data_IF_404971917768
#
_entry.id   IF_404971917768
#
_cell.length_a   1.000
_cell.length_b   1.000
_cell.length_c   1.000
_cell.angle_alpha   90.00
_cell.angle_beta   90.00
_cell.angle_gamma   90.00
#
_symmetry.space_group_name_H-M   'P 1'
#
loop_
_entity.id
_entity.type
_entity.pdbx_description
1 polymer ?
#
# COMPACT_ATOMS: atom_id res chain seq x y z
N UNK A 1 -7.60 -23.12 7.09
CA UNK A 1 -7.23 -21.40 7.10
C UNK A 1 -5.72 -21.97 6.37
N UNK A 2 -5.14 -21.34 5.57
CA UNK A 2 -4.12 -20.73 5.01
C UNK A 2 -3.59 -19.11 4.33
N UNK A 3 -2.72 -18.83 5.27
CA UNK A 3 -2.33 -17.55 4.91
C UNK A 3 -1.02 -17.59 4.11
N UNK A 4 -1.19 -16.89 2.59
CA UNK A 4 -0.77 -16.63 1.85
C UNK A 4 0.03 -15.50 1.43
N UNK A 5 1.72 -15.16 1.60
CA UNK A 5 2.59 -13.71 2.20
C UNK A 5 3.51 -13.94 0.85
N UNK A 6 3.06 -13.11 -0.40
CA UNK A 6 3.36 -12.97 -1.53
C UNK A 6 3.72 -14.05 -1.97
N UNK A 7 2.36 -15.19 -2.60
CA UNK A 7 3.05 -16.58 -2.70
C UNK A 7 3.39 -16.72 -4.33
N UNK A 8 3.20 -15.56 -4.88
CA UNK A 8 3.76 -16.12 -6.71
C UNK A 8 5.07 -14.45 -6.95
N UNK A 9 4.87 -14.06 -5.64
CA UNK A 9 6.09 -13.21 -6.06
C UNK A 9 7.46 -13.91 -6.69
N UNK A 10 7.95 -13.28 -7.54
CA UNK A 10 9.92 -13.32 -7.95
C UNK A 10 9.17 -14.23 -9.08
N UNK A 11 8.09 -14.86 -9.54
CA UNK A 11 7.51 -15.92 -10.34
C UNK A 11 7.44 -15.25 -11.81
N UNK A 12 7.87 -15.67 -12.90
CA UNK A 12 7.42 -15.47 -14.35
C UNK A 12 5.59 -15.23 -14.85
N UNK A 13 5.01 -14.44 -15.06
CA UNK A 13 3.71 -14.61 -15.30
C UNK A 13 3.08 -15.91 -15.58
N UNK A 14 3.92 -16.71 -16.34
CA UNK A 14 3.13 -18.61 -16.43
C UNK A 14 2.84 -19.41 -15.66
N UNK A 15 4.34 -18.83 -14.62
CA UNK A 15 4.44 -19.76 -13.81
C UNK A 15 3.69 -19.37 -12.76
N UNK A 16 2.88 -18.29 -12.72
CA UNK A 16 1.90 -17.27 -11.61
C UNK A 16 0.64 -17.60 -11.98
N UNK A 17 0.08 -17.65 -13.21
CA UNK A 17 -0.88 -18.37 -13.15
C UNK A 17 -0.95 -19.53 -12.98
N UNK A 18 0.15 -20.76 -13.45
CA UNK A 18 -0.07 -21.64 -13.08
C UNK A 18 -0.29 -22.67 -11.18
N UNK A 19 0.85 -21.89 -10.65
CA UNK A 19 0.15 -21.27 -9.06
C UNK A 19 -1.40 -21.13 -8.55
N UNK A 20 -1.45 -19.94 -9.19
CA UNK A 20 -3.05 -19.64 -8.93
C UNK A 20 -4.15 -20.32 -9.06
N UNK A 21 -4.25 -20.93 -10.71
CA UNK A 21 -4.90 -22.21 -10.71
C UNK A 21 -4.60 -23.55 -9.43
N UNK A 22 -3.85 -23.82 -9.58
CA UNK A 22 -3.26 -24.76 -8.18
C UNK A 22 -3.94 -24.55 -6.52
N UNK A 23 -3.94 -22.93 -6.39
CA UNK A 23 -4.70 -22.42 -5.46
C UNK A 23 -5.95 -23.11 -5.32
N UNK A 24 -6.54 -22.48 -6.30
CA UNK A 24 -7.47 -22.39 -6.51
C UNK A 24 -8.17 -24.31 -7.02
N UNK A 25 -7.46 -24.78 -7.26
CA UNK A 25 -8.06 -26.61 -7.27
C UNK A 25 -7.90 -27.14 -6.07
N UNK A 26 -6.64 -26.67 -4.98
CA UNK A 26 -6.79 -26.95 -3.38
C UNK A 26 -7.65 -26.23 -3.08
N UNK A 27 -8.43 -25.02 -3.15
CA UNK A 27 -9.52 -24.23 -2.43
C UNK A 27 -10.84 -25.42 -2.71
N UNK A 28 -11.12 -25.77 -3.93
CA UNK A 28 -12.43 -26.16 -3.85
C UNK A 28 -12.45 -28.22 -3.35
N UNK A 29 -11.37 -28.76 -3.90
CA UNK A 29 -10.75 -29.89 -3.62
C UNK A 29 -11.10 -30.17 -1.81
N UNK A 30 -10.43 -28.91 -1.06
CA UNK A 30 -10.23 -29.08 0.21
C UNK A 30 -10.94 -28.55 1.05
N UNK A 31 -11.81 -27.77 0.64
CA UNK A 31 -12.74 -26.44 1.19
C UNK A 31 -11.80 -25.51 2.10
N UNK A 32 -10.59 -25.20 1.77
CA UNK A 32 -9.90 -24.17 2.36
C UNK A 32 -10.16 -22.78 1.96
N UNK A 33 -10.01 -22.34 3.08
CA UNK A 33 -10.08 -20.51 3.46
C UNK A 33 -8.71 -20.15 3.17
N UNK A 34 -8.42 -19.19 2.12
CA UNK A 34 -7.11 -18.50 1.60
C UNK A 34 -7.16 -17.22 2.15
N UNK A 35 -6.00 -16.81 3.03
CA UNK A 35 -5.81 -15.01 2.86
C UNK A 35 -4.48 -15.00 2.63
N UNK A 36 -4.80 -14.07 1.17
CA UNK A 36 -3.29 -14.18 0.29
C UNK A 36 -2.92 -12.18 0.31
N UNK A 37 -1.68 -12.39 0.77
CA UNK A 37 -1.06 -11.15 0.63
C UNK A 37 -0.25 -10.88 0.08
N UNK A 38 -0.21 -9.43 -1.33
CA UNK A 38 0.02 -9.10 -2.18
C UNK A 38 0.13 -8.20 -2.60
N UNK A 39 0.90 -7.14 -3.27
CA UNK A 39 1.19 -6.01 -3.79
C UNK A 39 0.51 -5.78 -5.21
N UNK A 40 0.68 -7.04 -6.10
CA UNK A 40 0.08 -7.04 -7.67
C UNK A 40 -1.61 -7.42 -7.52
N UNK A 41 -2.14 -6.40 -8.02
CA UNK A 41 -3.45 -6.53 -8.01
C UNK A 41 -3.67 -6.96 -9.26
N UNK A 42 -2.97 -7.55 -10.45
CA UNK A 42 -3.73 -8.30 -11.39
C UNK A 42 -4.24 -9.84 -10.47
N UNK A 43 -3.04 -10.36 -9.55
CA UNK A 43 -2.97 -11.29 -9.33
C UNK A 43 -3.99 -11.49 -8.21
N UNK A 44 -4.39 -10.45 -7.12
CA UNK A 44 -5.35 -10.42 -6.02
C UNK A 44 -6.67 -10.57 -6.74
N UNK A 45 -7.18 -9.95 -7.70
CA UNK A 45 -8.27 -10.09 -8.59
C UNK A 45 -8.86 -11.46 -9.27
N UNK A 46 -8.01 -12.53 -9.27
CA UNK A 46 -7.89 -13.66 -9.59
C UNK A 46 -8.74 -14.52 -8.63
N UNK A 47 -7.79 -14.61 -7.92
CA UNK A 47 -7.81 -15.54 -6.61
C UNK A 47 -8.82 -14.73 -5.32
N UNK A 48 -9.44 -14.02 -5.19
CA UNK A 48 -10.09 -13.43 -3.94
C UNK A 48 -11.47 -13.07 -3.88
N UNK A 49 -12.28 -13.73 -3.36
CA UNK A 49 -13.71 -13.13 -3.29
C UNK A 49 -13.81 -11.51 -2.72
N UNK A 50 -12.95 -11.21 -2.07
CA UNK A 50 -12.87 -9.84 -1.07
C UNK A 50 -11.49 -9.36 -1.01
N UNK A 51 -11.44 -8.17 -1.44
CA UNK A 51 -10.00 -7.60 -1.05
C UNK A 51 -10.24 -5.90 -0.03
N UNK A 52 -9.18 -6.58 0.49
CA UNK A 52 -8.56 -5.33 1.65
C UNK A 52 -7.59 -4.66 1.09
N UNK A 53 -7.40 -3.33 0.80
CA UNK A 53 -6.38 -2.22 1.19
C UNK A 53 -5.92 -1.78 2.10
N UNK A 54 -4.66 -1.75 2.03
CA UNK A 54 -4.37 -1.33 3.20
C UNK A 54 -2.80 0.29 2.71
N UNK A 55 -3.14 0.89 3.71
CA UNK A 55 -2.17 2.31 3.63
C UNK A 55 -1.12 2.25 5.12
N UNK A 56 -0.16 2.20 5.15
CA UNK A 56 0.85 2.49 6.01
C UNK A 56 0.26 2.02 7.43
N UNK A 57 -0.04 0.38 7.32
CA UNK A 57 -0.89 -0.98 8.08
C UNK A 57 -1.59 -0.49 8.32
N UNK A 58 -2.60 0.69 7.94
CA UNK A 58 -4.32 0.36 8.70
C UNK A 58 -5.32 0.23 6.82
N UNK A 59 -6.28 -0.60 6.96
CA UNK A 59 -7.20 -0.83 6.05
C UNK A 59 -7.99 0.39 5.80
N UNK A 60 -7.63 1.06 4.48
CA UNK A 60 -7.87 1.99 4.02
C UNK A 60 -9.50 1.88 2.97
N UNK A 61 -9.74 0.35 2.53
CA UNK A 61 -10.77 0.49 1.74
C UNK A 61 -10.98 -1.51 1.63
N UNK A 62 -12.05 -1.46 1.64
CA UNK A 62 -12.67 -2.98 1.62
C UNK A 62 -13.70 -3.53 1.15
N UNK A 63 -13.70 -4.40 -0.14
CA UNK A 63 -15.26 -4.68 -1.28
C UNK A 63 -14.64 -6.09 -1.66
N UNK A 64 -16.27 -6.48 -2.21
CA UNK A 64 -16.21 -7.56 -3.10
C UNK A 64 -15.15 -7.15 -4.03
N UNK A 65 -14.06 -8.20 -4.58
CA UNK A 65 -13.34 -7.79 -5.58
C UNK A 65 -13.72 -6.97 -7.35
N UNK A 66 -14.84 -7.81 -7.31
CA UNK A 66 -15.57 -7.06 -8.86
C UNK A 66 -15.71 -5.29 -8.43
N UNK A 67 -16.20 -5.34 -7.47
CA UNK A 67 -17.10 -3.91 -6.93
C UNK A 67 -15.46 -2.86 -6.85
N UNK A 68 -14.50 -3.42 -6.29
CA UNK A 68 -13.37 -2.79 -5.98
C UNK A 68 -12.77 -1.99 -7.31
N UNK A 69 -12.95 -3.18 -8.22
CA UNK A 69 -12.30 -2.63 -9.61
C UNK A 69 -13.07 -1.84 -10.37
N UNK A 70 -14.29 -1.76 -9.96
CA UNK A 70 -15.58 -1.19 -11.13
C UNK A 70 -15.37 0.05 -10.18
N UNK A 71 -15.33 0.03 -9.05
CA UNK A 71 -15.24 1.68 -8.28
C UNK A 71 -14.68 1.80 -7.11
N UNK A 72 -13.35 1.80 -6.78
CA UNK A 72 -12.74 1.96 -6.08
C UNK A 72 -13.10 3.43 -5.54
N UNK A 73 -13.27 3.67 -4.37
CA UNK A 73 -14.04 4.87 -3.76
C UNK A 73 -12.95 5.30 -2.40
N UNK A 74 -11.76 4.91 -2.21
CA UNK A 74 -10.99 5.91 -1.41
C UNK A 74 -9.67 5.85 -2.99
N UNK A 75 -9.66 7.65 -2.43
CA UNK A 75 -8.81 8.33 -2.57
C UNK A 75 -7.33 7.47 -3.40
N UNK A 76 -6.53 6.51 -2.45
CA UNK A 76 -5.66 5.99 -2.39
C UNK A 76 -5.96 4.83 -3.55
N UNK A 77 -6.53 3.93 -3.12
CA UNK A 77 -7.13 2.96 -4.22
C UNK A 77 -7.60 3.18 -5.19
N UNK A 78 -8.08 4.52 -6.01
CA UNK A 78 -8.33 4.89 -7.06
C UNK A 78 -7.00 5.12 -7.88
N UNK A 79 -5.84 6.17 -7.08
CA UNK A 79 -4.92 6.26 -7.38
C UNK A 79 -4.10 4.60 -7.77
N UNK A 80 -4.29 3.87 -7.09
CA UNK A 80 -3.74 2.21 -7.32
C UNK A 80 -3.91 2.20 -8.76
N UNK A 81 -5.29 1.59 -8.85
CA UNK A 81 -6.06 1.29 -9.77
C UNK A 81 -5.89 2.19 -11.22
N UNK A 82 -5.45 3.06 -10.97
CA UNK A 82 -5.21 4.40 -12.14
C UNK A 82 -4.25 3.81 -12.74
N UNK A 83 -2.96 2.98 -12.07
CA UNK A 83 -1.36 2.25 -12.34
C UNK A 83 -1.60 1.20 -13.17
N UNK A 84 -2.80 0.46 -12.81
CA UNK A 84 -2.93 -1.20 -13.09
C UNK A 84 -3.13 -1.23 -14.83
N UNK A 85 -2.27 -1.48 -15.63
CA UNK A 85 -2.86 -1.93 -17.15
C UNK A 85 -3.92 -2.42 -17.44
N UNK A 86 -4.67 -2.76 -18.21
CA UNK A 86 -5.45 -3.06 -18.90
C UNK A 86 -5.32 -3.69 -19.98
N UNK A 87 -5.96 -5.32 -20.62
CA UNK A 87 -5.37 -5.65 -21.55
C UNK A 87 -5.95 -5.15 -22.76
N UNK A 88 -6.71 -4.40 -23.02
CA UNK A 88 -7.57 -3.63 -23.94
C UNK A 88 -6.52 -2.19 -24.17
N UNK A 89 -5.86 -2.53 -25.23
CA UNK A 89 -4.96 -1.26 -25.89
C UNK A 89 -5.67 -0.11 -25.95
N UNK A 90 -7.11 -0.17 -26.42
CA UNK A 90 -7.58 1.39 -26.93
C UNK A 90 -8.23 1.77 -25.49
N UNK A 91 -8.30 1.07 -24.71
CA UNK A 91 -8.98 1.26 -23.59
C UNK A 91 -8.05 1.88 -22.40
N UNK A 92 -6.43 1.31 -23.03
CA UNK A 92 -5.98 2.08 -21.91
C UNK A 92 -4.98 2.92 -22.53
N UNK A 93 -5.15 3.53 -23.72
CA UNK A 93 -4.34 4.52 -23.96
C UNK A 93 -5.62 6.02 -23.90
N UNK A 94 -6.94 5.42 -23.61
CA UNK A 94 -8.01 6.42 -22.95
C UNK A 94 -7.87 6.68 -21.32
N UNK A 95 -7.07 5.79 -20.62
CA UNK A 95 -6.76 6.02 -19.34
C UNK A 95 -6.46 7.00 -19.12
N UNK A 96 -6.77 7.80 -17.89
CA UNK A 96 -6.21 9.24 -17.42
C UNK A 96 -5.33 8.25 -16.30
N UNK A 97 -4.00 8.26 -15.77
CA UNK A 97 -3.18 7.69 -14.63
C UNK A 97 -3.40 8.80 -13.17
N UNK A 98 -3.42 8.96 -12.36
CA UNK A 98 -3.64 9.66 -11.02
C UNK A 98 -1.86 9.80 -10.76
N UNK A 99 -1.25 10.44 -11.14
CA UNK A 99 0.36 10.23 -10.27
C UNK A 99 0.08 11.14 -8.58
N UNK A 100 0.57 10.71 -8.02
CA UNK A 100 0.29 11.10 -6.60
C UNK A 100 1.66 11.87 -6.46
N UNK A 101 1.39 12.88 -5.50
CA UNK A 101 2.53 13.68 -5.62
C UNK A 101 3.12 13.61 -3.69
N UNK A 102 4.73 13.70 -3.41
CA UNK A 102 4.89 14.00 -2.22
C UNK A 102 5.59 12.46 -2.00
N UNK A 103 6.51 12.30 -1.21
CA UNK A 103 7.30 11.32 -0.89
C UNK A 103 6.77 10.25 0.31
N UNK A 104 6.48 9.36 0.34
CA UNK A 104 5.60 8.08 1.20
C UNK A 104 6.45 8.17 3.02
N UNK A 105 5.29 8.67 3.44
CA UNK A 105 5.48 8.28 5.25
C UNK A 105 5.94 7.29 5.98
N UNK A 106 7.13 7.72 6.99
CA UNK A 106 7.51 6.54 7.44
C UNK A 106 6.31 5.76 7.77
N UNK A 107 5.94 4.68 8.32
CA UNK A 107 5.56 3.79 8.99
C UNK A 107 6.16 3.83 10.59
N UNK A 108 7.15 3.72 10.93
CA UNK A 108 7.23 4.45 11.95
C UNK A 108 6.44 5.56 12.87
N UNK A 109 6.34 6.48 12.31
CA UNK A 109 5.48 7.47 12.24
C UNK A 109 4.90 7.75 11.30
N UNK A 110 3.58 7.36 11.47
CA UNK A 110 2.41 7.61 10.26
C UNK A 110 2.06 8.93 10.54
N UNK A 111 1.43 10.03 9.71
CA UNK A 111 0.59 11.02 9.61
C UNK A 111 -0.46 10.98 10.90
N UNK A 112 -0.71 12.19 11.40
CA UNK A 112 -1.66 12.32 12.17
C UNK A 112 -2.79 11.96 11.44
N UNK A 113 -4.50 11.52 11.58
CA UNK A 113 -5.63 12.07 11.55
C UNK A 113 -5.79 10.74 9.93
N UNK A 114 -5.71 10.64 8.55
CA UNK A 114 -5.78 10.18 7.89
C UNK A 114 -4.52 9.90 7.36
N UNK A 115 -4.06 8.65 7.43
CA UNK A 115 -2.76 8.32 7.33
C UNK A 115 -1.97 8.60 5.52
N UNK A 116 -3.13 8.91 4.66
CA UNK A 116 -2.83 9.36 3.26
C UNK A 116 -2.93 11.04 2.95
N UNK A 117 -3.06 11.39 4.21
CA UNK A 117 -3.46 13.32 3.62
C UNK A 117 -2.19 13.90 3.27
N UNK A 118 -1.44 13.62 3.88
CA UNK A 118 0.08 14.22 2.80
C UNK A 118 0.03 13.88 1.26
N UNK A 119 -0.72 13.08 0.50
CA UNK A 119 -0.58 12.18 -0.93
C UNK A 119 -1.62 12.36 -1.51
N UNK A 120 -2.85 12.22 -0.77
CA UNK A 120 -4.59 12.57 -1.39
C UNK A 120 -4.61 13.79 -1.95
N UNK A 121 -5.07 13.87 -3.09
CA UNK A 121 -5.35 14.57 -4.02
C UNK A 121 -6.77 15.63 -3.62
N UNK A 122 -7.65 14.54 -3.24
CA UNK A 122 -8.62 15.33 -2.43
C UNK A 122 -8.88 15.96 -0.71
N UNK A 123 -7.29 15.65 -0.35
CA UNK A 123 -7.58 16.31 1.30
C UNK A 123 -8.11 17.69 1.28
N UNK A 124 -8.84 17.47 2.32
CA UNK A 124 -9.27 18.76 3.17
C UNK A 124 -8.74 18.94 4.39
N UNK A 125 -8.75 20.32 4.46
CA UNK A 125 -7.61 21.16 5.43
C UNK A 125 -8.84 20.39 6.93
N UNK A 126 -10.06 20.18 7.27
CA UNK A 126 -10.98 20.49 8.09
C UNK A 126 -10.74 19.19 9.34
N UNK A 127 -10.49 17.83 8.23
CA UNK A 127 -10.55 16.96 9.02
C UNK A 127 -9.77 15.59 8.55
N UNK A 128 -8.92 15.84 7.32
CA UNK A 128 -8.22 14.75 6.81
C UNK A 128 -6.71 14.44 7.96
N UNK A 129 -6.14 16.10 7.95
CA UNK A 129 -4.61 15.85 9.26
C UNK A 129 -4.99 15.76 10.35
N UNK A 130 -6.23 16.25 11.24
CA UNK A 130 -6.72 15.78 12.45
C UNK A 130 -7.07 14.60 13.31
N UNK A 131 -8.47 14.48 12.66
CA UNK A 131 -9.30 13.15 12.37
C UNK A 131 -8.94 11.67 11.45
N UNK A 132 -8.73 10.33 12.57
CA UNK A 132 -8.52 9.34 11.77
C UNK A 132 -9.98 8.98 11.05
N UNK A 133 -9.91 8.73 9.78
CA UNK A 133 -11.72 8.01 9.35
C UNK A 133 -11.57 6.68 9.57
N UNK A 134 -13.05 6.62 10.60
CA UNK A 134 -13.45 4.90 10.60
C UNK A 134 -13.44 4.45 9.14
N UNK A 135 -13.13 2.83 9.51
CA UNK A 135 -13.75 2.33 8.40
C UNK A 135 -15.27 2.17 8.49
N UNK A 136 -16.08 2.79 7.50
CA UNK A 136 -17.20 2.72 7.44
C UNK A 136 -17.98 2.14 5.66
N UNK A 137 -18.87 1.07 5.95
CA UNK A 137 -19.99 0.63 5.43
C UNK A 137 -20.35 1.80 4.34
N UNK A 138 -20.61 1.56 2.75
CA UNK A 138 -20.64 2.80 2.06
C UNK A 138 -21.43 2.19 1.02
N UNK A 139 -22.31 0.89 1.66
CA UNK A 139 -23.32 -0.32 0.51
C UNK A 139 -22.67 -1.04 0.37
N UNK A 140 -23.20 -2.45 -0.04
CA UNK A 140 -23.08 -3.11 -0.95
C UNK A 140 -22.11 -4.26 0.09
N UNK A 141 -21.21 -4.01 1.37
CA UNK A 141 -20.00 -4.84 1.69
C UNK A 141 -19.11 -3.74 1.36
N UNK A 142 -19.37 -2.73 0.99
CA UNK A 142 -17.87 -2.11 0.77
C UNK A 142 -17.47 -0.99 1.82
N UNK A 143 -16.58 -1.18 2.17
CA UNK A 143 -16.29 -0.44 3.56
C UNK A 143 -14.86 0.89 3.00
N UNK A 144 -14.86 1.73 3.61
CA UNK A 144 -13.95 2.75 3.44
C UNK A 144 -13.28 3.51 4.28
N UNK A 145 -12.09 3.86 4.30
CA UNK A 145 -11.99 4.55 5.84
C UNK A 145 -11.46 6.07 5.37
N UNK A 146 -12.72 7.18 4.45
CA UNK A 146 -12.40 8.24 4.65
C UNK A 146 -13.56 9.26 5.07
N UNK A 147 -13.20 10.23 5.31
CA UNK A 147 -14.30 11.23 5.59
C UNK A 147 -15.08 11.55 4.48
N UNK A 148 -14.61 11.74 3.09
CA UNK A 148 -15.58 13.07 2.61
C UNK A 148 -15.86 11.65 1.36
N UNK A 149 -16.10 10.11 1.37
CA UNK A 149 -16.52 9.69 0.26
C UNK A 149 -17.54 9.92 -0.36
N UNK A 150 -18.51 10.44 -0.04
CA UNK A 150 -19.87 10.77 -0.43
C UNK A 150 -19.58 12.09 -1.55
N UNK A 151 -18.77 12.93 -0.85
CA UNK A 151 -18.75 14.41 -1.52
C UNK A 151 -17.58 13.48 -2.70
N UNK A 152 -16.72 12.81 -2.43
CA UNK A 152 -15.81 12.75 -4.03
C UNK A 152 -16.22 11.96 -4.70
N UNK A 153 -17.65 11.35 -4.51
CA UNK A 153 -18.20 10.49 -5.46
C UNK A 153 -19.01 11.16 -6.27
N UNK A 154 -19.92 12.49 -5.43
CA UNK A 154 -20.54 13.16 -5.61
C UNK A 154 -19.89 14.61 -6.35
N UNK A 155 -18.70 14.68 -6.63
CA UNK A 155 -18.33 15.73 -7.19
C UNK A 155 -17.96 17.04 -6.75
N UNK A 156 -18.47 17.24 -5.36
CA UNK A 156 -19.09 18.04 -4.83
C UNK A 156 -17.35 18.75 -4.00
N UNK A 157 -16.26 18.03 -4.01
CA UNK A 157 -15.08 18.02 -3.23
C UNK A 157 -14.32 17.87 -4.80
N UNK A 158 -13.69 18.73 -4.94
CA UNK A 158 -12.13 18.73 -6.32
C UNK A 158 -11.31 18.60 -5.75
N UNK A 159 -10.57 18.08 -6.99
CA UNK A 159 -8.99 17.62 -6.19
C UNK A 159 -8.23 18.75 -6.23
N UNK A 160 -7.78 18.91 -4.88
CA UNK A 160 -6.89 20.02 -4.22
C UNK A 160 -4.99 20.13 -4.85
N UNK A 161 -4.62 19.20 -4.89
CA UNK A 161 -3.24 18.98 -5.76
C UNK A 161 -3.22 18.72 -6.75
N UNK A 162 -2.25 19.52 -7.72
CA UNK A 162 -2.90 19.12 -9.12
C UNK A 162 -2.13 17.49 -9.33
N UNK A 163 -2.71 16.75 -9.85
CA UNK A 163 -2.46 15.22 -10.14
C UNK A 163 -1.61 16.03 -11.74
N UNK A 164 -0.38 14.67 -11.95
CA UNK A 164 -0.18 14.78 -13.22
C UNK A 164 -1.08 13.59 -13.95
N UNK A 165 -2.03 14.40 -14.55
CA UNK A 165 -2.33 13.49 -15.51
C UNK A 165 -2.18 13.21 -17.00
N UNK A 166 -0.74 12.16 -16.86
CA UNK A 166 -0.19 11.57 -18.14
C UNK A 166 -1.07 10.79 -18.70
N UNK A 167 -1.37 10.87 -20.09
CA UNK A 167 -1.90 10.16 -20.86
C UNK A 167 -1.14 9.53 -22.04
N UNK A 168 -1.75 8.15 -20.94
CA UNK A 168 -0.95 6.75 -22.01
C UNK A 168 -0.52 6.93 -23.11
N UNK A 169 0.96 7.48 -23.36
CA UNK A 169 1.11 7.52 -24.98
C UNK A 169 2.07 6.46 -25.43
N UNK A 170 1.66 5.35 -25.80
CA UNK A 170 2.06 3.94 -25.84
C UNK A 170 2.88 4.35 -27.07
N UNK A 171 4.13 4.55 -27.47
CA UNK A 171 5.33 3.76 -28.70
C UNK A 171 6.38 3.61 -28.85
N UNK A 172 6.44 2.65 -28.31
CA UNK A 172 7.82 2.11 -28.78
C UNK A 172 7.26 0.29 -29.33
N UNK A 173 7.87 0.60 -30.65
CA UNK A 173 7.63 -0.80 -31.81
C UNK A 173 9.27 -1.49 -31.55
N UNK A 174 8.78 -2.94 -31.19
CA UNK A 174 9.42 -3.73 -31.84
C UNK A 174 10.00 -4.18 -33.25
N UNK A 175 10.57 -4.01 -34.26
CA UNK A 175 10.96 -4.20 -35.35
C UNK A 175 12.09 -5.06 -34.69
N UNK A 176 11.96 -6.75 -35.58
CA UNK A 176 12.34 -7.75 -35.83
C UNK A 176 13.55 -7.41 -36.89
N UNK A 177 15.17 -7.47 -37.02
CA UNK A 177 15.61 -7.79 -38.25
C UNK A 177 16.94 -8.63 -37.59
N UNK A 178 16.91 -9.64 -38.45
CA UNK A 178 18.05 -10.94 -38.09
C UNK A 178 19.06 -10.26 -39.56
N UNK A 179 20.14 -10.83 -39.04
CA UNK A 179 21.67 -11.64 -39.88
C UNK A 179 22.98 -11.11 -39.88
N UNK A 180 23.63 -12.25 -39.22
CA UNK A 180 25.47 -12.20 -39.87
C UNK A 180 25.94 -11.97 -38.51
N UNK A 181 27.25 -12.55 -38.75
CA UNK A 181 28.24 -12.69 -37.70
C UNK A 181 29.99 -12.12 -38.70
N UNK A 182 30.39 -11.52 -37.41
CA UNK A 182 31.94 -11.13 -38.05
C UNK A 182 32.64 -10.87 -36.91
N UNK A 183 33.97 -12.33 -37.02
CA UNK A 183 35.07 -12.11 -35.58
C UNK A 183 35.71 -10.72 -35.75
N UNK A 184 36.21 -10.34 -35.22
CA UNK A 184 37.82 -9.38 -35.08
C UNK A 184 38.19 -8.55 -33.84
N UNK A 185 39.13 -9.18 -32.99
CA UNK A 185 40.03 -9.08 -32.40
C UNK A 185 40.76 -7.33 -32.35
N UNK A 186 40.56 -6.69 -31.28
CA UNK A 186 42.12 -6.31 -30.81
C UNK A 186 41.58 -5.30 -28.96
N UNK A 187 42.59 -5.66 -28.51
CA UNK A 187 43.08 -5.87 -27.69
C UNK A 187 43.52 -3.36 -27.06
N UNK A 188 43.03 -3.57 -25.97
CA UNK A 188 43.89 -1.76 -25.10
C UNK A 188 43.38 -2.20 -23.84
N UNK A 189 44.05 -2.19 -22.90
CA UNK A 189 44.37 -1.50 -21.46
C UNK A 189 43.62 -0.42 -21.05
N UNK A 190 43.49 -1.17 -20.08
CA UNK A 190 43.23 -0.27 -18.38
C UNK A 190 43.83 0.94 -18.10
N UNK A 191 43.78 1.96 -17.08
CA UNK A 191 43.76 1.33 -15.60
C UNK A 191 43.38 2.26 -14.60
N UNK A 192 42.95 1.39 -13.62
CA UNK A 192 42.01 1.70 -12.76
C UNK A 192 42.98 3.39 -11.97
N UNK A 193 41.82 3.45 -11.10
CA UNK A 193 42.57 4.48 -10.04
C UNK A 193 41.21 4.34 -9.04
N UNK A 194 41.71 3.72 -7.92
CA UNK A 194 41.60 3.57 -6.62
C UNK A 194 42.06 4.86 -5.70
N UNK A 195 41.27 5.49 -4.89
CA UNK A 195 40.90 5.16 -3.35
C UNK A 195 40.37 6.54 -2.70
N UNK A 196 40.33 6.78 -1.87
CA UNK A 196 39.97 5.65 -1.07
C UNK A 196 38.61 5.82 0.32
N UNK A 197 38.37 4.61 0.76
CA UNK A 197 37.89 3.79 1.73
C UNK A 197 38.62 5.21 3.08
N UNK A 198 37.30 5.39 3.62
CA UNK A 198 37.45 5.50 5.66
C UNK A 198 36.35 5.22 6.29
N UNK A 199 37.37 4.10 6.72
CA UNK A 199 36.84 3.25 7.73
C UNK A 199 36.78 3.69 9.19
N UNK A 200 36.19 3.00 10.55
CA UNK A 200 34.77 3.75 11.01
C UNK A 200 35.57 4.40 12.33
N UNK A 201 34.63 5.35 13.17
CA UNK A 201 35.00 5.59 14.24
C UNK A 201 34.26 4.96 15.42
N UNK A 202 35.25 4.12 16.09
CA UNK A 202 34.55 3.48 17.56
C UNK A 202 33.69 4.00 18.32
N UNK A 203 33.13 3.22 19.26
CA UNK A 203 32.15 3.34 20.59
C UNK A 203 33.18 3.61 21.53
N UNK A 204 32.92 4.15 22.36
CA UNK A 204 33.18 4.25 23.84
C UNK A 204 31.96 3.95 25.05
N UNK A 205 32.05 2.67 25.22
CA UNK A 205 31.30 1.83 26.62
C UNK A 205 31.89 2.96 27.86
N UNK A 206 30.50 3.56 28.42
CA UNK A 206 31.23 3.26 30.10
C UNK A 206 29.62 3.68 30.75
N UNK A 207 29.60 2.75 32.12
CA UNK A 207 28.23 3.12 32.46
C UNK A 207 28.03 3.43 33.73
N UNK A 208 26.84 3.22 34.35
CA UNK A 208 26.31 3.54 35.90
C UNK A 208 26.77 4.42 36.30
N UNK A 209 25.73 5.45 36.86
CA UNK A 209 25.20 5.56 38.10
C UNK A 209 23.88 6.69 38.12
N UNK A 210 23.22 6.38 39.39
CA UNK A 210 22.48 7.22 40.24
C UNK A 210 20.86 6.88 39.62
N UNK A 211 20.49 5.67 40.20
CA UNK A 211 19.37 5.50 40.98
C UNK A 211 18.49 7.10 41.97
N UNK A 212 17.43 6.95 42.31
CA UNK A 212 16.37 7.26 43.08
C UNK A 212 16.17 8.97 42.40
N UNK A 213 14.90 9.63 42.00
CA UNK A 213 14.06 10.22 42.74
C UNK A 213 12.86 10.29 41.42
N UNK A 214 11.86 9.88 42.20
CA UNK A 214 10.02 10.13 41.92
C UNK A 214 9.01 8.74 42.52
N UNK A 215 9.35 8.68 43.76
CA UNK A 215 7.79 8.34 44.95
C UNK A 215 7.61 9.11 45.53
N UNK A 216 7.23 10.19 45.03
CA UNK A 216 5.84 11.20 45.65
C UNK A 216 5.37 11.98 45.27
N UNK A 217 3.83 11.28 45.14
CA UNK A 217 2.60 12.06 44.96
C UNK A 217 1.55 11.84 44.12
N UNK A 218 0.97 10.49 45.41
CA UNK A 218 -0.44 10.01 45.39
C UNK A 218 -0.52 10.09 46.59
N UNK A 219 -0.81 10.76 47.60
CA UNK A 219 -1.70 10.94 49.06
C UNK A 219 -2.94 12.10 48.87
N UNK A 220 -3.71 12.13 48.36
CA UNK A 220 -4.72 12.88 49.09
C UNK A 220 -6.44 12.19 48.43
N UNK A 221 -7.31 12.55 49.58
CA UNK A 221 -8.29 12.28 49.23
C UNK A 221 -9.02 10.53 49.33
N UNK A 222 -8.94 10.29 50.92
CA UNK A 222 -9.83 9.03 51.26
C UNK A 222 -11.08 9.88 51.84
N UNK A 223 -12.02 8.00 51.58
CA UNK A 223 -13.30 8.66 52.57
C UNK A 223 -14.44 8.66 51.43
N UNK A 224 -15.74 6.99 52.00
CA UNK A 224 -17.05 6.97 51.75
C UNK A 224 -17.33 6.33 50.33
N UNK A 225 -17.65 4.83 50.61
CA UNK A 225 -19.02 4.74 51.34
C UNK A 225 -19.23 2.81 51.74
N UNK A 226 -19.01 2.49 52.71
CA UNK A 226 -19.12 1.08 52.79
C UNK A 226 -20.37 0.23 52.55
N UNK A 227 -20.09 -0.70 51.83
CA UNK A 227 -20.27 -2.24 51.73
C UNK A 227 -20.13 -3.16 52.52
N UNK A 228 -21.31 -3.55 53.32
CA UNK A 228 -21.40 -4.82 53.39
C UNK A 228 -23.16 -5.28 53.97
N UNK A 229 -23.22 -6.19 54.17
CA UNK A 229 -24.40 -7.16 53.44
C UNK A 229 -25.54 -8.10 54.58
N UNK A 230 -26.65 -8.40 53.93
CA UNK A 230 -27.40 -9.33 54.65
C UNK A 230 -28.89 -8.60 54.22
N UNK A 231 -30.20 -9.05 54.04
CA UNK A 231 -30.86 -10.75 53.76
C UNK A 231 -31.02 -11.01 53.01
#
# INVERSE_FOLDING_TARGET
MIICDEPVSALDVSVQAQVINLLEELQESLGLTYLVIAHDLAVVRHISDVIGVMYLGGLVEEAPSDALYAGPRHPYTKALMSAVPVPDPEVEDRRERILLHGDLPSPANPPAGCRFHTRCPWVQETKCATERPPLLDTGDGHKVACHFTAEIEAGTVKQTLATGIEAVTGTETVAAEAVEVSEGETEAETPVTEAPEKEPATVPAQADADAKKAEEKAGDATEKAEGSPKV
#
